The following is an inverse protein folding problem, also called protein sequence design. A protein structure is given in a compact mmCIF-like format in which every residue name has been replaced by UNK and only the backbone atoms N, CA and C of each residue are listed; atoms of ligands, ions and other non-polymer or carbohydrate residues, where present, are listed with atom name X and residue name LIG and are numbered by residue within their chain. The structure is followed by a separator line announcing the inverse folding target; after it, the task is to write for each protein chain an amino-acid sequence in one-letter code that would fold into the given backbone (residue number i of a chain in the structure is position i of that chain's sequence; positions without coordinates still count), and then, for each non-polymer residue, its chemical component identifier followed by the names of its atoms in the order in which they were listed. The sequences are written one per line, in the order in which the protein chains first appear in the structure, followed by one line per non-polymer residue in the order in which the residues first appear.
data_IF_195873949592
#
_entry.id   IF_195873949592
#
_cell.length_a   1.000
_cell.length_b   1.000
_cell.length_c   1.000
_cell.angle_alpha   90.00
_cell.angle_beta   90.00
_cell.angle_gamma   90.00
#
_symmetry.space_group_name_H-M   'P 1'
#
loop_
_entity.id
_entity.type
_entity.pdbx_description
1 polymer ?
#
# COMPACT_ATOMS: atom_id res chain seq x y z
N UNK A 1 -41.66 17.59 29.35
CA UNK A 1 -42.21 18.78 29.89
C UNK A 1 -41.32 19.41 28.36
N UNK A 2 -41.39 20.11 27.45
CA UNK A 2 -42.24 21.23 27.12
C UNK A 2 -40.81 22.44 27.03
N UNK A 3 -40.62 22.34 25.62
CA UNK A 3 -40.97 23.51 24.65
C UNK A 3 -40.31 24.04 23.82
N UNK A 4 -40.42 23.94 22.47
CA UNK A 4 -41.02 25.57 21.51
C UNK A 4 -39.61 26.69 21.20
N UNK A 5 -39.19 26.61 19.97
CA UNK A 5 -39.38 27.76 19.15
C UNK A 5 -38.76 28.13 18.19
N UNK A 6 -39.08 27.78 16.66
CA UNK A 6 -39.75 28.92 16.06
C UNK A 6 -38.50 29.87 15.14
N UNK A 7 -38.58 29.31 13.68
CA UNK A 7 -39.10 30.05 12.25
C UNK A 7 -38.59 31.55 12.25
N UNK A 8 -38.22 32.40 11.80
CA UNK A 8 -38.63 33.81 11.64
C UNK A 8 -37.89 33.85 9.96
N UNK A 9 -39.16 33.54 9.40
CA UNK A 9 -39.69 34.32 7.61
C UNK A 9 -39.15 35.89 7.61
N UNK A 10 -38.54 36.59 6.41
CA UNK A 10 -38.45 37.84 6.40
C UNK A 10 -38.97 37.81 4.23
N UNK A 11 -40.33 38.57 4.75
CA UNK A 11 -41.15 38.69 3.60
C UNK A 11 -40.49 40.38 2.61
N UNK A 12 -40.47 40.27 1.56
CA UNK A 12 -40.43 41.36 0.24
C UNK A 12 -41.78 42.15 0.43
N UNK A 13 -41.17 42.99 0.39
CA UNK A 13 -42.33 43.97 0.30
C UNK A 13 -41.63 44.70 -1.25
N UNK A 14 -42.54 44.82 -2.35
CA UNK A 14 -43.06 45.98 -3.62
C UNK A 14 -43.37 47.37 -3.03
N UNK A 15 -43.51 47.97 -3.24
CA UNK A 15 -43.77 49.15 -3.05
C UNK A 15 -44.17 50.22 -4.50
N UNK A 16 -45.52 50.28 -5.26
CA UNK A 16 -45.94 51.09 -6.30
C UNK A 16 -46.39 52.46 -6.03
N UNK A 17 -45.71 53.62 -6.45
CA UNK A 17 -46.42 54.38 -6.49
C UNK A 17 -46.09 55.23 -7.78
N UNK A 18 -47.42 55.39 -8.26
CA UNK A 18 -48.10 56.14 -9.64
C UNK A 18 -48.54 57.43 -9.29
N UNK A 19 -48.09 58.69 -10.06
CA UNK A 19 -48.81 59.71 -10.40
C UNK A 19 -47.86 60.91 -10.57
N UNK A 20 -48.26 61.49 -11.71
CA UNK A 20 -49.20 62.42 -12.60
C UNK A 20 -48.29 62.74 -13.61
N UNK A 21 -48.89 63.06 -14.65
CA UNK A 21 -49.25 63.55 -16.16
C UNK A 21 -49.11 65.36 -16.29
N UNK A 22 -48.40 65.82 -16.78
CA UNK A 22 -48.44 67.19 -17.66
C UNK A 22 -48.18 67.06 -19.13
N UNK A 23 -48.63 67.13 -19.89
CA UNK A 23 -49.21 67.53 -21.71
C UNK A 23 -48.27 68.91 -21.51
N UNK A 24 -47.34 68.43 -22.02
CA UNK A 24 -46.81 69.71 -22.95
C UNK A 24 -46.54 68.70 -24.51
N UNK A 25 -46.81 69.99 -25.71
CA UNK A 25 -46.51 69.07 -26.86
C UNK A 25 -44.92 69.66 -27.76
N UNK A 26 -44.77 68.25 -27.93
CA UNK A 26 -43.57 68.12 -28.87
C UNK A 26 -42.92 68.70 -29.55
N UNK A 27 -41.87 69.41 -29.48
CA UNK A 27 -41.15 70.25 -30.69
C UNK A 27 -40.36 69.54 -32.14
N UNK A 28 -40.10 69.98 -33.23
CA UNK A 28 -40.02 68.87 -34.25
C UNK A 28 -38.56 68.15 -33.85
N UNK A 29 -38.61 67.10 -34.17
CA UNK A 29 -37.50 66.20 -34.06
C UNK A 29 -36.41 66.52 -35.22
N UNK A 30 -35.03 66.90 -35.10
CA UNK A 30 -33.38 66.90 -35.35
C UNK A 30 -33.78 65.56 -36.35
N UNK A 31 -33.53 66.02 -37.90
CA UNK A 31 -33.25 64.31 -39.12
C UNK A 31 -31.83 64.17 -38.28
N UNK A 32 -32.09 62.48 -38.33
CA UNK A 32 -30.95 61.40 -37.97
C UNK A 32 -30.15 61.89 -39.19
N UNK A 33 -28.88 62.26 -37.98
CA UNK A 33 -27.65 61.70 -38.70
C UNK A 33 -27.23 60.61 -39.08
N UNK A 34 -26.09 60.35 -40.28
CA UNK A 34 -25.79 59.56 -40.82
C UNK A 34 -25.61 57.65 -40.11
N UNK A 35 -25.68 56.93 -40.25
CA UNK A 35 -24.54 56.06 -39.97
C UNK A 35 -23.70 56.14 -39.39
N UNK A 36 -23.25 55.50 -38.92
CA UNK A 36 -21.45 55.44 -38.78
C UNK A 36 -21.02 53.95 -39.69
N UNK A 37 -20.20 54.13 -40.25
CA UNK A 37 -19.71 53.18 -41.35
C UNK A 37 -19.80 51.74 -40.23
N UNK A 38 -20.17 50.46 -40.74
CA UNK A 38 -19.59 49.41 -40.44
C UNK A 38 -18.01 49.25 -39.94
N UNK A 39 -17.82 48.97 -38.85
CA UNK A 39 -16.25 49.30 -38.56
C UNK A 39 -15.73 47.72 -39.10
N UNK A 40 -14.76 47.32 -39.67
CA UNK A 40 -13.84 45.96 -40.52
C UNK A 40 -14.08 45.30 -39.62
N UNK A 41 -14.67 43.66 -39.99
CA UNK A 41 -14.31 42.60 -39.40
C UNK A 41 -13.23 41.87 -38.60
N UNK A 42 -13.12 42.03 -37.44
CA UNK A 42 -12.37 40.97 -37.10
C UNK A 42 -11.13 40.47 -37.69
N UNK A 43 -10.33 40.46 -38.26
CA UNK A 43 -9.20 39.67 -38.76
C UNK A 43 -9.12 38.12 -38.03
N UNK A 44 -9.74 36.71 -38.61
CA UNK A 44 -9.65 35.39 -38.13
C UNK A 44 -8.14 35.29 -37.22
N UNK A 45 -8.57 34.83 -36.04
CA UNK A 45 -8.23 34.14 -35.50
C UNK A 45 -6.80 33.25 -36.08
N UNK A 46 -5.46 33.27 -36.14
CA UNK A 46 -4.52 32.32 -36.63
C UNK A 46 -5.26 30.86 -36.18
N UNK A 47 -5.48 29.93 -37.07
CA UNK A 47 -5.35 28.38 -36.80
C UNK A 47 -4.91 27.87 -35.67
N UNK A 48 -4.86 26.94 -35.17
CA UNK A 48 -3.75 26.79 -33.84
C UNK A 48 -3.12 25.54 -34.33
N UNK A 49 -1.82 26.23 -34.04
CA UNK A 49 -0.74 25.42 -34.42
C UNK A 49 -0.96 23.92 -34.28
N UNK A 50 -0.74 22.97 -35.33
CA UNK A 50 -0.91 21.45 -34.45
C UNK A 50 -0.15 21.16 -33.55
N UNK A 51 -0.41 20.65 -32.32
CA UNK A 51 0.53 20.51 -31.09
C UNK A 51 1.39 19.56 -31.83
N UNK A 52 2.58 19.61 -31.40
CA UNK A 52 3.81 18.32 -32.09
C UNK A 52 2.72 17.18 -30.93
N UNK A 53 3.44 16.23 -31.52
CA UNK A 53 2.66 14.67 -30.63
C UNK A 53 3.54 14.59 -29.41
N UNK A 54 3.10 14.22 -28.12
CA UNK A 54 3.73 15.05 -27.17
C UNK A 54 4.54 13.42 -26.94
N UNK A 55 5.80 13.22 -26.72
CA UNK A 55 6.43 12.45 -26.41
C UNK A 55 6.12 11.23 -24.99
N UNK A 56 6.18 10.06 -26.09
CA UNK A 56 5.48 9.08 -25.32
C UNK A 56 6.21 8.71 -24.30
N UNK A 57 6.46 8.75 -22.93
CA UNK A 57 7.20 8.09 -21.91
C UNK A 57 6.77 6.85 -21.45
N UNK A 58 7.67 5.47 -21.62
CA UNK A 58 7.75 4.47 -21.17
C UNK A 58 8.12 3.86 -19.85
N UNK A 59 7.60 3.51 -18.99
CA UNK A 59 7.87 2.88 -17.49
C UNK A 59 7.56 1.67 -17.43
N UNK A 60 9.17 0.66 -16.68
CA UNK A 60 8.93 -0.41 -16.77
C UNK A 60 8.73 -0.87 -15.60
N UNK A 61 7.72 -1.56 -14.84
CA UNK A 61 7.39 -1.79 -13.60
C UNK A 61 7.36 -3.25 -12.66
N UNK A 62 8.16 -3.56 -12.24
CA UNK A 62 8.28 -5.01 -11.29
C UNK A 62 7.67 -5.27 -9.82
N UNK A 63 7.32 -6.34 -9.64
CA UNK A 63 6.87 -6.68 -7.57
C UNK A 63 8.21 -7.98 -7.34
N UNK A 64 8.13 -8.43 -6.90
CA UNK A 64 8.94 -9.88 -6.58
C UNK A 64 8.04 -10.60 -6.77
N UNK A 65 6.54 -10.60 -6.82
CA UNK A 65 5.76 -11.65 -6.55
C UNK A 65 5.31 -12.25 -7.89
N UNK A 66 4.79 -13.66 -8.07
CA UNK A 66 4.79 -14.50 -9.31
C UNK A 66 3.29 -13.76 -10.35
N UNK A 67 3.25 -13.78 -11.11
CA UNK A 67 1.89 -13.55 -12.00
C UNK A 67 0.79 -14.15 -11.64
N UNK A 68 -0.08 -13.19 -11.68
CA UNK A 68 -1.49 -14.55 -10.93
C UNK A 68 -2.11 -13.87 -9.33
N UNK A 69 -0.77 -13.82 -8.78
CA UNK A 69 -1.30 -12.61 -7.33
C UNK A 69 -1.73 -11.80 -7.08
N UNK A 70 -2.45 -11.31 -5.75
CA UNK A 70 -2.67 -10.34 -5.51
C UNK A 70 -2.12 -8.98 -6.10
N UNK A 71 -0.57 -9.05 -5.24
CA UNK A 71 0.30 -8.17 -5.56
C UNK A 71 0.73 -7.96 -7.12
N UNK A 72 0.89 -8.74 -7.80
CA UNK A 72 1.33 -8.50 -9.15
C UNK A 72 -0.36 -7.93 -9.81
N UNK A 73 -1.45 -8.71 -9.70
CA UNK A 73 -2.44 -8.26 -10.31
C UNK A 73 -2.72 -6.47 -10.01
N UNK A 74 -2.69 -6.35 -8.62
CA UNK A 74 -2.63 -4.66 -8.49
C UNK A 74 -1.74 -3.61 -9.11
N UNK A 75 -0.81 -4.39 -8.81
CA UNK A 75 0.68 -3.38 -9.80
C UNK A 75 0.22 -3.46 -11.16
N UNK A 76 -0.20 -4.67 -11.69
CA UNK A 76 -0.73 -3.87 -13.02
C UNK A 76 -1.87 -3.46 -13.30
N UNK A 77 -2.84 -2.99 -12.74
CA UNK A 77 -3.91 -2.79 -12.46
C UNK A 77 -3.51 -1.08 -12.23
N UNK A 78 -2.87 -0.67 -11.29
CA UNK A 78 -1.99 0.40 -11.46
C UNK A 78 -1.33 1.00 -12.64
N UNK A 79 -0.89 0.33 -12.88
CA UNK A 79 0.11 0.38 -14.45
C UNK A 79 -1.16 0.80 -15.66
N UNK A 80 -1.77 -0.11 -15.88
CA UNK A 80 -2.86 0.04 -16.84
C UNK A 80 -3.88 1.27 -16.29
N UNK A 81 -3.84 1.64 -15.66
CA UNK A 81 -4.74 3.10 -14.80
C UNK A 81 -3.82 4.45 -15.54
N UNK A 82 -2.72 4.55 -14.46
CA UNK A 82 -1.80 5.39 -15.31
C UNK A 82 -1.49 5.17 -16.68
N UNK A 83 -1.62 4.40 -17.74
CA UNK A 83 -1.52 4.51 -19.17
C UNK A 83 -2.55 4.87 -19.87
N UNK A 84 -3.90 4.56 -18.66
CA UNK A 84 -5.25 4.88 -19.31
C UNK A 84 -5.47 6.76 -19.19
N UNK A 85 -5.28 7.01 -18.04
CA UNK A 85 -5.48 8.15 -17.59
C UNK A 85 -4.90 9.23 -17.82
N UNK A 86 -3.31 8.69 -18.54
CA UNK A 86 -2.68 9.56 -19.13
C UNK A 86 -2.68 9.89 -20.52
N UNK A 87 -3.75 9.15 -21.05
CA UNK A 87 -4.12 9.54 -22.62
C UNK A 87 -3.07 8.62 -23.69
N UNK A 88 -2.01 7.84 -22.56
CA UNK A 88 -0.72 7.03 -23.20
C UNK A 88 0.06 8.05 -23.55
N UNK A 89 0.40 9.00 -22.82
CA UNK A 89 1.64 9.84 -22.51
C UNK A 89 2.65 8.79 -21.90
N UNK A 90 2.06 8.61 -20.88
CA UNK A 90 2.84 7.77 -19.67
C UNK A 90 2.12 6.05 -20.00
N UNK A 91 3.35 5.27 -20.64
CA UNK A 91 2.73 3.77 -20.45
C UNK A 91 3.49 3.15 -19.68
N UNK A 92 2.59 2.34 -18.89
CA UNK A 92 3.31 1.39 -17.98
C UNK A 92 3.25 0.12 -18.42
N UNK A 93 4.85 -0.73 -18.78
CA UNK A 93 4.44 -2.27 -18.35
C UNK A 93 4.77 -2.80 -16.77
N UNK A 94 3.62 -3.87 -16.71
CA UNK A 94 4.10 -4.36 -15.21
C UNK A 94 4.46 -5.73 -15.99
N UNK A 95 5.60 -5.72 -14.85
CA UNK A 95 6.03 -7.15 -14.88
C UNK A 95 6.09 -7.99 -13.27
N UNK A 96 5.99 -9.15 -13.48
CA UNK A 96 5.62 -10.31 -12.38
C UNK A 96 7.00 -10.70 -12.12
N UNK A 97 7.71 -11.28 -10.74
CA UNK A 97 8.95 -11.22 -10.15
C UNK A 97 9.98 -12.50 -11.00
N UNK A 98 11.21 -11.50 -10.75
CA UNK A 98 12.03 -12.57 -11.99
C UNK A 98 12.09 -12.45 -12.99
N UNK A 99 11.28 -11.46 -14.24
CA UNK A 99 11.60 -11.30 -15.26
C UNK A 99 12.39 -9.94 -15.97
N UNK A 100 12.99 -9.06 -15.06
CA UNK A 100 13.71 -8.44 -15.15
C UNK A 100 14.61 -8.10 -14.38
N UNK A 101 14.44 -7.72 -13.12
CA UNK A 101 15.85 -8.25 -12.50
C UNK A 101 15.29 -9.54 -11.34
N UNK A 102 16.16 -9.95 -10.39
CA UNK A 102 15.61 -11.38 -10.07
C UNK A 102 14.93 -10.42 -8.43
N UNK A 103 13.94 -11.66 -8.15
CA UNK A 103 12.84 -11.20 -7.24
C UNK A 103 13.38 -11.04 -6.06
N UNK A 104 13.01 -9.52 -5.11
CA UNK A 104 12.35 -9.35 -4.35
C UNK A 104 14.24 -7.96 -4.11
N UNK A 105 14.88 -8.19 -6.00
CA UNK A 105 15.80 -7.13 -6.06
C UNK A 105 14.98 -5.85 -7.00
N UNK A 106 14.11 -5.88 -6.92
CA UNK A 106 13.76 -4.42 -7.90
C UNK A 106 14.22 -3.33 -7.03
N UNK A 107 13.79 -3.09 -5.88
CA UNK A 107 14.73 -1.63 -5.17
C UNK A 107 16.48 -1.41 -5.92
N UNK A 108 17.04 -2.37 -5.89
CA UNK A 108 18.38 -1.96 -6.56
C UNK A 108 18.14 -2.36 -7.98
N UNK A 109 17.31 -2.64 -8.91
CA UNK A 109 17.36 -2.12 -10.18
C UNK A 109 16.34 -0.91 -10.16
N UNK A 110 15.43 -0.68 -9.68
CA UNK A 110 14.89 0.94 -9.63
C UNK A 110 16.24 1.76 -8.87
N UNK A 111 16.78 1.56 -8.22
CA UNK A 111 18.07 2.58 -8.10
C UNK A 111 18.71 2.96 -9.15
N UNK A 112 19.18 2.03 -9.47
CA UNK A 112 20.47 1.68 -10.78
C UNK A 112 19.39 2.46 -12.21
N UNK A 113 18.00 2.34 -12.34
CA UNK A 113 17.43 2.96 -13.51
C UNK A 113 17.05 1.64 -14.35
N UNK A 114 17.37 0.00 -14.52
CA UNK A 114 16.81 -0.60 -14.95
C UNK A 114 15.64 -0.63 -15.00
N UNK A 115 14.84 -0.66 -13.88
CA UNK A 115 13.48 -0.51 -13.33
C UNK A 115 13.08 0.80 -13.25
N UNK A 116 11.79 1.45 -13.57
CA UNK A 116 11.54 2.87 -13.71
C UNK A 116 10.68 2.81 -12.36
N UNK A 117 9.42 1.66 -12.01
CA UNK A 117 8.66 1.73 -10.54
C UNK A 117 8.93 0.54 -10.64
N UNK A 118 8.46 0.15 -8.86
CA UNK A 118 7.82 -1.43 -8.68
C UNK A 118 7.76 -0.86 -7.02
N UNK A 119 7.28 -2.20 -6.88
CA UNK A 119 6.71 -2.67 -5.32
C UNK A 119 8.56 -3.32 -5.02
N UNK A 120 8.42 -2.79 -4.08
CA UNK A 120 9.59 -3.87 -2.95
C UNK A 120 8.96 -3.31 -1.19
N UNK A 121 9.61 -4.84 -0.72
CA UNK A 121 9.69 -4.38 0.75
C UNK A 121 10.26 -4.28 1.05
N UNK A 122 10.36 -3.43 2.72
CA UNK A 122 11.80 -2.87 3.32
C UNK A 122 12.27 -4.05 4.33
N UNK A 123 11.68 -5.46 3.87
CA UNK A 123 12.21 -7.12 4.40
C UNK A 123 13.89 -7.19 3.59
N UNK A 124 13.28 -6.84 2.08
CA UNK A 124 14.49 -7.41 1.07
C UNK A 124 15.35 -6.15 0.65
N UNK A 125 15.56 -4.77 1.51
CA UNK A 125 16.54 -4.21 1.74
C UNK A 125 17.34 -4.08 2.68
N UNK A 126 17.19 -5.51 3.62
CA UNK A 126 17.86 -5.19 4.70
C UNK A 126 19.39 -5.13 4.55
N UNK A 127 19.79 -6.11 3.31
CA UNK A 127 21.05 -6.25 3.34
C UNK A 127 21.82 -4.40 3.12
N UNK A 128 21.48 -3.83 2.44
CA UNK A 128 21.55 -2.20 1.99
C UNK A 128 20.94 -1.29 3.55
N UNK A 129 19.86 -1.18 3.71
CA UNK A 129 19.45 -0.43 4.78
C UNK A 129 20.18 -1.07 6.57
N UNK A 130 20.20 -1.93 6.22
CA UNK A 130 20.30 -2.85 8.20
C UNK A 130 19.15 -3.23 8.09
N UNK A 131 20.06 -3.98 9.91
CA UNK A 131 18.47 -4.52 10.58
C UNK A 131 17.51 -4.16 11.26
N UNK A 132 17.19 -2.49 11.02
CA UNK A 132 16.22 -1.78 11.08
C UNK A 132 15.00 -2.05 10.16
N UNK A 133 15.31 -2.19 9.04
CA UNK A 133 14.57 -2.31 7.52
C UNK A 133 13.29 -3.11 7.78
N UNK A 134 13.48 -4.12 8.13
CA UNK A 134 12.37 -5.08 8.48
C UNK A 134 11.23 -4.71 9.46
N UNK A 135 11.43 -3.93 10.33
CA UNK A 135 10.62 -3.60 11.34
C UNK A 135 9.44 -2.39 10.08
N UNK A 136 10.01 -1.97 9.22
CA UNK A 136 9.16 -0.76 8.62
C UNK A 136 8.11 -1.43 7.70
N UNK A 137 8.57 -2.98 7.36
CA UNK A 137 7.69 -3.38 6.59
C UNK A 137 6.29 -4.28 7.50
N UNK A 138 6.92 -4.78 8.44
CA UNK A 138 5.98 -5.08 9.67
C UNK A 138 6.95 -5.43 10.96
N UNK A 139 6.31 -5.33 12.53
CA UNK A 139 7.00 -5.63 13.54
C UNK A 139 6.37 -6.61 13.93
N UNK A 140 7.01 -8.05 14.33
CA UNK A 140 6.30 -9.24 14.65
C UNK A 140 5.81 -9.00 16.49
N UNK A 141 4.50 -9.31 16.48
CA UNK A 141 3.76 -8.85 17.99
C UNK A 141 3.72 -7.33 17.77
N UNK A 142 3.33 -6.49 16.66
CA UNK A 142 3.56 -5.22 16.03
C UNK A 142 2.34 -5.01 15.99
N UNK A 143 1.68 -3.42 15.40
CA UNK A 143 0.29 -2.98 15.02
C UNK A 143 0.13 -3.71 14.10
N UNK A 144 -1.54 -4.08 14.09
CA UNK A 144 -2.16 -4.36 12.37
C UNK A 144 -2.09 -3.66 11.52
N UNK A 145 -2.62 -3.66 10.46
CA UNK A 145 -2.08 -2.89 9.33
C UNK A 145 -2.58 -1.65 9.22
N UNK A 146 -3.79 -1.31 9.70
CA UNK A 146 -4.50 -0.06 9.97
C UNK A 146 -3.66 1.15 10.78
N UNK A 147 -3.16 0.54 11.76
CA UNK A 147 -1.94 0.95 13.08
C UNK A 147 -0.63 1.22 12.42
N UNK A 148 -0.01 0.22 11.34
CA UNK A 148 1.06 0.31 10.91
C UNK A 148 1.13 1.35 9.94
N UNK A 149 0.02 1.03 9.29
CA UNK A 149 -0.50 2.73 8.10
C UNK A 149 -0.23 3.73 8.84
N UNK A 150 -1.07 3.87 10.02
CA UNK A 150 -0.89 5.39 10.49
C UNK A 150 0.26 5.72 10.95
N UNK A 151 0.86 4.86 11.87
CA UNK A 151 2.54 4.70 12.25
C UNK A 151 3.14 5.45 11.18
N UNK A 152 2.95 5.14 10.09
CA UNK A 152 3.75 5.35 8.64
C UNK A 152 3.42 6.65 8.08
N UNK A 153 2.18 6.72 8.33
CA UNK A 153 1.85 8.20 7.62
C UNK A 153 2.05 9.61 8.67
N UNK A 154 1.41 9.15 9.93
CA UNK A 154 1.42 10.29 10.62
C UNK A 154 1.94 9.99 12.26
N UNK A 155 2.77 8.99 12.38
CA UNK A 155 3.36 8.86 13.33
C UNK A 155 4.72 8.99 13.32
N UNK A 156 5.16 9.44 12.42
CA UNK A 156 6.78 9.60 12.11
C UNK A 156 7.41 8.71 11.50
N UNK A 157 6.97 7.02 10.95
CA UNK A 157 7.55 6.05 10.50
C UNK A 157 8.16 5.84 9.42
N UNK A 158 7.69 6.86 8.48
CA UNK A 158 8.12 7.38 6.91
C UNK A 158 9.30 7.92 6.50
N UNK A 159 9.23 9.02 7.49
CA UNK A 159 10.46 10.27 8.13
C UNK A 159 11.68 8.86 8.04
N UNK A 160 11.27 8.47 9.28
CA UNK A 160 12.89 7.42 9.53
C UNK A 160 12.95 6.50 8.42
N UNK A 161 12.03 5.78 7.94
CA UNK A 161 12.45 4.91 6.43
C UNK A 161 13.44 5.62 5.56
N UNK A 162 12.75 6.89 5.76
CA UNK A 162 13.24 7.75 4.76
C UNK A 162 14.71 8.05 4.94
N UNK A 163 15.06 8.46 5.83
CA UNK A 163 16.31 8.54 6.41
C UNK A 163 17.36 7.48 5.90
N UNK A 164 16.85 6.11 6.43
CA UNK A 164 17.49 4.69 5.39
C UNK A 164 17.61 5.13 4.00
N UNK A 165 16.77 5.12 3.32
CA UNK A 165 16.63 5.03 2.08
C UNK A 165 17.66 6.42 1.44
N UNK A 166 17.23 7.39 1.60
CA UNK A 166 18.13 8.29 1.20
C UNK A 166 19.55 8.39 1.21
N UNK A 167 20.10 8.03 2.27
CA UNK A 167 21.35 7.84 2.65
C UNK A 167 22.33 6.57 1.83
N UNK A 168 21.26 5.32 1.50
CA UNK A 168 22.16 4.30 0.70
C UNK A 168 21.50 4.19 -0.55
N UNK A 169 19.81 4.86 -0.78
CA UNK A 169 19.66 4.32 -1.96
C UNK A 169 18.80 5.51 -2.73
N UNK A 170 19.91 6.80 -2.78
CA UNK A 170 20.01 8.00 -3.43
C UNK A 170 19.18 8.13 -4.95
N UNK A 171 19.40 7.34 -5.61
CA UNK A 171 18.14 7.33 -6.56
C UNK A 171 16.55 6.82 -6.90
N UNK A 172 16.57 6.19 -5.41
CA UNK A 172 15.00 5.26 -5.28
C UNK A 172 14.38 6.79 -4.70
N UNK A 173 13.12 7.06 -4.99
CA UNK A 173 11.96 7.60 -4.57
C UNK A 173 10.85 6.63 -3.91
N UNK A 174 10.41 6.78 -2.74
CA UNK A 174 9.31 6.01 -1.88
C UNK A 174 8.44 7.03 -1.89
N UNK A 175 7.16 6.78 -2.93
CA UNK A 175 5.83 7.62 -3.62
C UNK A 175 5.22 7.58 -1.97
N UNK A 176 5.35 8.83 -1.21
CA UNK A 176 4.92 9.28 0.05
C UNK A 176 2.73 9.41 -0.32
N UNK A 177 2.19 8.76 0.58
CA UNK A 177 0.91 8.44 0.36
C UNK A 177 0.71 7.22 -0.09
N UNK A 178 1.26 6.58 -0.89
CA UNK A 178 1.01 5.45 -1.60
C UNK A 178 1.58 3.88 -0.72
N UNK A 179 0.89 3.73 0.40
CA UNK A 179 1.46 2.80 1.05
C UNK A 179 0.53 1.43 0.48
N UNK A 180 1.32 0.28 0.19
CA UNK A 180 0.60 -1.16 -0.26
C UNK A 180 0.49 -1.89 0.62
N UNK A 181 -0.28 -1.77 1.45
CA UNK A 181 -0.58 -2.60 2.96
C UNK A 181 -0.67 -4.07 2.41
N UNK A 182 -0.48 -4.99 2.97
CA UNK A 182 -0.79 -6.57 2.33
C UNK A 182 -1.55 -7.14 4.12
N UNK A 183 -2.04 -7.66 4.11
CA UNK A 183 -3.16 -8.17 4.98
C UNK A 183 -2.61 -9.21 5.96
N UNK A 184 -2.92 -9.43 7.49
CA UNK A 184 -2.44 -10.02 8.13
C UNK A 184 -2.16 -11.10 8.08
N UNK A 185 -1.19 -11.88 7.73
CA UNK A 185 -0.74 -13.33 7.45
C UNK A 185 -1.12 -14.39 8.69
N UNK A 186 -1.60 -15.66 7.93
CA UNK A 186 -1.75 -16.55 8.53
C UNK A 186 -0.44 -16.98 9.93
N UNK A 187 -0.76 -17.60 10.67
CA UNK A 187 0.83 -18.09 11.60
C UNK A 187 1.51 -19.12 10.81
N UNK A 188 1.00 -20.10 10.54
CA UNK A 188 1.10 -21.18 9.18
C UNK A 188 0.80 -21.70 8.58
N UNK A 189 0.47 -22.59 7.30
CA UNK A 189 -0.12 -23.69 7.02
C UNK A 189 0.88 -24.88 7.91
N UNK A 190 0.07 -26.00 8.13
CA UNK A 190 1.73 -27.20 8.33
C UNK A 190 0.76 -28.61 7.93
N UNK A 191 1.73 -29.65 8.08
CA UNK A 191 1.66 -30.69 7.58
C UNK A 191 1.35 -31.55 8.99
N UNK A 192 1.44 -31.23 10.03
CA UNK A 192 1.10 -31.84 11.08
C UNK A 192 0.49 -30.68 12.44
N UNK A 193 -0.08 -31.54 12.87
CA UNK A 193 -0.86 -30.29 13.71
C UNK A 193 0.04 -30.31 15.45
N UNK A 194 -0.37 -29.10 16.08
CA UNK A 194 0.58 -28.62 17.09
C UNK A 194 -0.30 -27.79 18.59
N UNK A 195 -0.45 -28.04 19.57
CA UNK A 195 -1.02 -27.51 20.47
C UNK A 195 -0.15 -26.78 21.68
N UNK A 196 1.09 -27.42 21.74
CA UNK A 196 1.91 -26.71 21.96
C UNK A 196 3.27 -25.72 22.05
N UNK A 197 4.00 -25.57 22.76
CA UNK A 197 5.41 -24.91 21.90
C UNK A 197 6.29 -25.86 22.20
N UNK A 198 6.36 -27.23 22.87
CA UNK A 198 6.95 -27.88 22.45
C UNK A 198 6.68 -28.69 21.35
N UNK A 199 5.79 -29.14 21.15
CA UNK A 199 5.54 -29.23 19.27
C UNK A 199 6.10 -28.73 17.93
N UNK A 200 6.72 -27.41 18.33
CA UNK A 200 7.18 -26.57 17.37
C UNK A 200 8.41 -27.04 17.14
N UNK A 201 9.25 -27.58 18.75
CA UNK A 201 10.62 -28.25 18.49
C UNK A 201 11.40 -28.90 17.42
N UNK A 202 11.98 -28.12 16.61
CA UNK A 202 12.68 -29.01 15.09
C UNK A 202 11.79 -29.13 14.33
N UNK A 203 10.29 -28.63 13.79
CA UNK A 203 9.63 -29.01 12.94
C UNK A 203 10.46 -27.39 12.14
N UNK A 204 10.77 -27.92 11.05
CA UNK A 204 11.27 -27.22 9.94
C UNK A 204 9.95 -26.16 9.11
N UNK A 205 10.36 -24.92 9.34
CA UNK A 205 9.46 -24.24 8.35
C UNK A 205 10.15 -23.04 7.64
N UNK A 206 9.53 -23.07 6.27
CA UNK A 206 9.24 -21.75 5.20
C UNK A 206 9.03 -20.60 6.13
N UNK A 207 10.21 -19.95 6.35
CA UNK A 207 9.72 -18.02 7.23
C UNK A 207 10.61 -17.36 6.40
N UNK A 208 9.97 -16.13 6.91
CA UNK A 208 10.86 -14.40 6.69
C UNK A 208 10.71 -13.74 7.70
N UNK A 209 11.51 -12.64 7.70
CA UNK A 209 11.80 -12.05 8.60
C UNK A 209 11.90 -11.85 10.32
N UNK A 210 11.21 -11.25 10.88
CA UNK A 210 11.62 -10.88 12.41
C UNK A 210 10.75 -12.37 13.01
N UNK A 211 9.48 -12.61 12.34
CA UNK A 211 8.53 -13.52 12.86
C UNK A 211 9.45 -15.05 12.69
N UNK A 212 10.38 -14.93 11.90
CA UNK A 212 10.93 -16.16 12.15
C UNK A 212 12.25 -16.52 12.70
N UNK A 213 12.68 -15.33 12.92
CA UNK A 213 13.74 -15.46 13.82
C UNK A 213 13.44 -15.43 15.17
N UNK A 214 12.16 -14.94 15.84
CA UNK A 214 11.27 -15.41 17.03
C UNK A 214 11.08 -16.84 17.11
N UNK A 215 10.24 -17.15 15.91
CA UNK A 215 10.34 -18.98 15.83
C UNK A 215 11.08 -19.70 16.12
N UNK A 216 12.57 -19.23 16.03
CA UNK A 216 13.65 -19.99 16.04
C UNK A 216 13.74 -20.05 17.65
N UNK A 217 13.64 -18.89 18.28
CA UNK A 217 13.83 -18.38 19.51
C UNK A 217 12.79 -20.09 20.51
N UNK A 218 11.59 -20.14 19.23
CA UNK A 218 10.93 -21.23 19.86
C UNK A 218 11.43 -22.83 19.78
N UNK A 219 12.33 -22.69 18.86
CA UNK A 219 13.14 -24.17 18.32
C UNK A 219 12.18 -24.97 17.06
N UNK A 220 12.24 -23.51 16.37
CA UNK A 220 11.71 -24.30 14.89
C UNK A 220 13.03 -23.79 13.81
N UNK A 221 13.34 -24.82 13.33
CA UNK A 221 13.94 -24.48 12.20
C UNK A 221 14.01 -23.62 10.97
N UNK A 222 13.78 -22.23 10.64
CA UNK A 222 13.17 -21.84 9.75
C UNK A 222 14.39 -21.46 8.85
N UNK A 223 14.08 -21.48 7.50
CA UNK A 223 14.60 -20.94 6.29
C UNK A 223 13.77 -20.72 5.13
N UNK A 224 14.45 -19.64 4.42
CA UNK A 224 14.08 -18.64 3.41
C UNK A 224 14.12 -19.67 2.10
N UNK A 225 13.21 -19.74 1.01
CA UNK A 225 12.54 -19.82 0.16
C UNK A 225 12.14 -19.42 -0.65
N UNK A 226 12.07 -19.15 -2.05
CA UNK A 226 11.26 -18.30 -2.78
C UNK A 226 10.04 -18.80 -3.06
N UNK A 227 8.80 -17.98 -2.90
CA UNK A 227 7.52 -18.02 -3.35
C UNK A 227 7.23 -19.64 -4.01
N UNK A 228 7.73 -19.45 -5.58
CA UNK A 228 7.83 -20.68 -5.98
C UNK A 228 8.13 -22.03 -5.75
N UNK A 229 8.85 -22.35 -4.99
CA UNK A 229 9.73 -23.80 -4.04
C UNK A 229 9.23 -24.00 -2.92
N UNK A 230 8.35 -23.33 -2.51
CA UNK A 230 7.49 -23.69 -1.19
C UNK A 230 6.62 -24.82 -1.34
N UNK A 231 5.44 -25.08 -2.51
CA UNK A 231 5.21 -26.17 -2.85
C UNK A 231 5.46 -27.12 -2.58
N UNK A 232 6.80 -27.52 -3.77
CA UNK A 232 7.02 -28.73 -3.57
C UNK A 232 8.10 -29.24 -2.62
N UNK A 233 8.70 -27.66 -1.28
CA UNK A 233 9.39 -28.59 -0.18
C UNK A 233 8.57 -28.88 0.45
N UNK A 234 7.14 -28.30 0.94
CA UNK A 234 6.08 -28.96 0.97
C UNK A 234 5.60 -30.38 1.04
N UNK A 235 5.52 -30.83 -0.19
CA UNK A 235 4.96 -31.92 -1.19
C UNK A 235 6.05 -33.04 -0.73
N UNK A 236 7.47 -32.56 -0.63
CA UNK A 236 8.71 -33.46 -0.94
C UNK A 236 8.86 -33.57 0.91
N UNK A 237 8.77 -33.04 1.96
CA UNK A 237 8.68 -33.07 3.61
C UNK A 237 9.74 -32.70 3.54
N UNK A 238 10.20 -31.82 2.58
CA UNK A 238 11.52 -30.72 3.35
C UNK A 238 11.87 -29.90 4.18
N UNK A 239 10.17 -29.31 4.77
CA UNK A 239 9.60 -28.43 4.86
C UNK A 239 8.25 -29.21 6.10
N UNK A 240 8.68 -29.01 7.02
CA UNK A 240 7.09 -29.42 7.39
C UNK A 240 6.07 -28.20 8.23
N UNK A 241 6.27 -26.63 7.77
CA UNK A 241 5.51 -25.66 7.44
C UNK A 241 5.80 -24.60 6.88
N UNK A 242 4.70 -23.89 6.18
CA UNK A 242 4.75 -22.87 5.48
C UNK A 242 4.60 -21.11 5.74
N UNK A 243 4.55 -20.15 4.99
CA UNK A 243 3.95 -18.95 4.68
C UNK A 243 4.07 -18.35 3.81
N UNK A 244 3.60 -17.54 3.35
CA UNK A 244 3.74 -16.82 2.33
C UNK A 244 3.46 -15.11 2.08
N UNK A 245 1.78 -15.46 2.90
CA UNK A 245 1.23 -13.76 2.36
C UNK A 245 -0.06 -14.27 3.18
N UNK A 246 -1.52 -13.26 2.97
CA UNK A 246 -2.75 -14.02 3.15
C UNK A 246 -3.17 -14.47 2.76
N UNK A 247 -4.09 -15.37 3.16
CA UNK A 247 -5.15 -16.78 2.87
C UNK A 247 -5.19 -16.75 1.48
N UNK A 248 -6.00 -16.09 0.44
CA UNK A 248 -5.35 -15.61 -0.81
C UNK A 248 -4.36 -16.39 -1.99
N UNK A 249 -3.35 -15.17 -1.01
CA UNK A 249 -2.06 -15.63 -1.42
C UNK A 249 -1.60 -16.68 -1.39
N UNK A 250 -2.01 -17.57 -0.70
CA UNK A 250 -1.55 -19.43 0.24
C UNK A 250 -2.19 -20.11 -0.72
N UNK A 251 -3.92 -19.62 -0.97
CA UNK A 251 -4.85 -20.38 -1.65
C UNK A 251 -4.06 -20.23 -3.29
N UNK A 252 -3.61 -19.30 -3.96
CA UNK A 252 -3.35 -19.38 -5.32
C UNK A 252 -1.75 -20.13 -5.47
N UNK A 253 -1.36 -19.96 -4.58
CA UNK A 253 -0.19 -21.34 -4.67
C UNK A 253 -0.12 -22.81 -4.18
N UNK A 254 -1.61 -23.38 -3.73
CA UNK A 254 -1.87 -24.60 -3.89
C UNK A 254 -1.77 -24.86 -2.37
N UNK A 255 -1.40 -24.37 -1.80
CA UNK A 255 -1.31 -24.82 0.10
C UNK A 255 -2.23 -25.71 0.28
N UNK A 256 -3.46 -25.33 0.38
CA UNK A 256 -4.53 -26.64 0.70
C UNK A 256 -4.11 -27.97 0.56
N UNK A 257 -3.36 -28.43 -0.76
CA UNK A 257 -3.13 -29.74 -2.07
C UNK A 257 -2.26 -29.86 -0.69
N UNK A 258 -1.15 -29.71 0.33
CA UNK A 258 0.21 -30.05 0.76
C UNK A 258 0.07 -29.76 2.32
N UNK A 259 -0.96 -29.12 2.44
CA UNK A 259 -0.95 -28.96 4.11
C UNK A 259 -2.21 -28.60 4.90
N UNK A 260 -2.28 -30.01 5.21
CA UNK A 260 -3.53 -30.33 5.71
C UNK A 260 -4.18 -29.24 6.63
N UNK A 261 -3.66 -28.10 8.02
CA UNK A 261 -3.79 -27.82 8.91
C UNK A 261 -3.17 -26.33 8.08
N UNK A 262 -4.50 -25.12 8.44
CA UNK A 262 -4.06 -24.05 8.67
C UNK A 262 -4.03 -23.42 9.97
N UNK A 263 -3.11 -22.11 10.55
CA UNK A 263 -3.22 -21.83 11.40
C UNK A 263 -3.25 -20.38 11.55
N UNK A 264 -4.48 -19.75 12.30
CA UNK A 264 -4.87 -18.41 12.37
C UNK A 264 -4.18 -17.71 13.28
N UNK A 265 -3.55 -16.45 13.06
CA UNK A 265 -2.97 -15.89 13.73
C UNK A 265 -2.18 -14.99 13.68
N UNK A 266 -2.14 -13.73 13.47
CA UNK A 266 -1.25 -12.52 12.62
C UNK A 266 0.01 -12.07 13.36
N UNK A 267 0.06 -12.32 14.91
CA UNK A 267 1.44 -12.21 15.76
C UNK A 267 2.69 -12.47 14.82
N UNK A 268 3.16 -13.43 14.26
CA UNK A 268 4.33 -13.44 13.08
C UNK A 268 4.01 -12.30 12.08
N UNK A 269 3.13 -11.79 11.72
CA UNK A 269 3.47 -10.97 10.65
C UNK A 269 1.99 -10.13 10.59
N UNK A 270 1.78 -9.41 11.44
CA UNK A 270 0.43 -8.80 11.92
C UNK A 270 0.14 -7.93 10.28
N UNK A 271 0.91 -7.47 9.79
CA UNK A 271 0.72 -6.46 8.61
C UNK A 271 1.84 -7.21 7.57
N UNK A 272 1.54 -5.89 6.43
CA UNK A 272 2.90 -6.15 5.26
C UNK A 272 2.54 -4.75 4.23
N UNK A 273 3.62 -4.04 4.78
CA UNK A 273 3.89 -3.06 4.21
C UNK A 273 4.81 -2.95 2.74
N UNK A 274 4.52 -2.70 1.17
CA UNK A 274 5.14 -2.79 0.45
C UNK A 274 5.25 -1.33 0.39
N UNK A 275 6.60 -0.42 -0.25
CA UNK A 275 6.92 0.54 -0.64
C UNK A 275 6.27 0.88 -2.33
N UNK A 276 6.00 1.78 -2.56
CA UNK A 276 5.90 1.90 -4.42
C UNK A 276 7.17 2.94 -4.28
N UNK A 277 7.53 2.43 -5.31
CA UNK A 277 9.81 2.60 -5.31
C UNK A 277 9.44 3.51 -6.89
N UNK A 278 9.72 4.45 -7.27
CA UNK A 278 10.23 5.26 -8.59
C UNK A 278 11.48 5.69 -8.66
N UNK A 279 12.52 5.54 -9.37
CA UNK A 279 13.15 6.01 -10.12
C UNK A 279 13.18 7.92 -10.22
N UNK A 280 14.24 8.36 -9.37
CA UNK A 280 13.80 10.02 -9.19
C UNK A 280 14.38 10.16 -10.62
N UNK A 281 14.85 9.83 -11.21
CA UNK A 281 15.00 10.09 -12.47
C UNK A 281 14.40 9.98 -13.46
N UNK A 282 13.63 8.94 -13.51
CA UNK A 282 12.42 8.51 -13.90
C UNK A 282 11.28 9.69 -13.88
N UNK A 283 10.88 9.96 -12.60
CA UNK A 283 9.98 10.98 -11.88
C UNK A 283 10.26 12.18 -11.67
N UNK A 284 11.46 12.94 -12.38
CA UNK A 284 11.86 14.28 -12.52
C UNK A 284 11.85 14.24 -14.62
N UNK A 285 11.64 13.27 -15.03
CA UNK A 285 11.06 13.12 -16.59
C UNK A 285 9.76 13.69 -16.93
N UNK A 286 8.71 13.45 -15.59
CA UNK A 286 7.37 13.23 -16.30
C UNK A 286 7.16 15.11 -15.14
N UNK A 287 6.25 15.58 -16.46
CA UNK A 287 5.42 16.74 -16.17
C UNK A 287 4.60 16.80 -14.48
N UNK A 288 4.81 17.95 -13.83
CA UNK A 288 3.38 17.68 -12.92
C UNK A 288 2.46 17.60 -13.00
N UNK A 289 1.78 17.64 -13.92
CA UNK A 289 0.68 16.71 -14.22
C UNK A 289 1.04 15.12 -13.96
N UNK A 290 1.68 14.91 -14.95
CA UNK A 290 1.77 13.17 -14.87
C UNK A 290 1.94 12.84 -13.41
N UNK A 291 3.21 13.51 -12.62
CA UNK A 291 3.43 13.36 -11.40
C UNK A 291 2.22 13.63 -10.19
N UNK A 292 1.55 14.45 -10.33
CA UNK A 292 0.21 14.26 -9.71
C UNK A 292 -0.71 13.14 -9.85
N UNK A 293 -0.78 13.25 -10.98
CA UNK A 293 -1.62 11.71 -11.50
C UNK A 293 -1.56 10.48 -11.32
N UNK A 294 0.09 10.04 -11.27
CA UNK A 294 0.74 9.05 -10.78
C UNK A 294 0.32 8.89 -8.98
N UNK A 295 0.74 9.87 -8.67
CA UNK A 295 0.35 9.88 -6.96
C UNK A 295 -0.75 9.40 -6.42
N UNK A 296 -1.97 10.26 -7.21
CA UNK A 296 -3.14 10.09 -6.88
C UNK A 296 -3.73 8.88 -7.51
N UNK A 297 -3.41 7.98 -8.62
CA UNK A 297 -3.66 6.92 -8.37
C UNK A 297 -2.84 5.94 -8.14
N UNK A 298 -1.98 6.06 -7.67
CA UNK A 298 -1.31 5.03 -6.54
C UNK A 298 -2.02 4.83 -5.39
N UNK A 299 -2.34 6.00 -4.54
CA UNK A 299 -2.86 6.40 -3.17
C UNK A 299 -4.16 5.51 -3.36
N UNK A 300 -5.19 5.55 -4.75
CA UNK A 300 -6.21 5.18 -4.62
C UNK A 300 -6.43 3.94 -5.14
N UNK A 301 -4.64 3.27 -5.84
CA UNK A 301 -5.14 1.87 -5.70
C UNK A 301 -4.29 1.14 -4.27
N UNK A 302 -3.57 1.85 -3.60
CA UNK A 302 -3.16 1.22 -2.83
C UNK A 302 -4.07 1.02 -1.69
N UNK A 303 -5.08 1.64 -1.73
CA UNK A 303 -5.84 1.26 -1.07
C UNK A 303 -7.47 0.42 -1.42
N UNK A 304 -7.56 0.65 -2.27
CA UNK A 304 -8.41 -0.39 -3.33
C UNK A 304 -7.28 -1.86 -3.26
N UNK A 305 -6.18 -2.25 -3.31
CA UNK A 305 -5.50 -2.99 -2.94
C UNK A 305 -5.61 -3.69 -1.86
N UNK A 306 -5.94 -3.17 -0.45
CA UNK A 306 -6.31 -3.43 0.93
C UNK A 306 -7.28 -4.24 0.94
N UNK A 307 -8.51 -2.99 0.71
CA UNK A 307 -9.76 -3.20 0.29
C UNK A 307 -10.52 -4.67 -0.46
N UNK A 308 -9.81 -5.34 -1.13
CA UNK A 308 -10.07 -6.20 -2.35
C UNK A 308 -9.26 -7.56 -1.75
N UNK A 309 -8.08 -7.14 -1.59
CA UNK A 309 -7.61 -8.31 -0.13
C UNK A 309 -8.17 -9.25 0.77
N UNK A 310 -8.64 -7.66 1.69
CA UNK A 310 -9.13 -8.41 3.68
C UNK A 310 -9.66 -9.13 2.83
N UNK A 311 -11.24 -8.88 1.72
CA UNK A 311 -12.29 -9.50 1.74
C UNK A 311 -12.00 -10.87 0.81
N UNK A 312 -10.89 -11.20 0.08
CA UNK A 312 -10.71 -12.47 -0.30
C UNK A 312 -9.92 -13.00 0.78
N UNK A 313 -9.61 -12.67 1.37
CA UNK A 313 -8.61 -13.94 2.81
C UNK A 313 -9.88 -14.08 3.03
N UNK A 314 -11.04 -13.58 3.76
CA UNK A 314 -11.80 -14.18 4.56
C UNK A 314 -12.40 -15.36 3.71
N UNK A 315 -12.61 -14.82 2.52
CA UNK A 315 -13.18 -15.80 1.51
C UNK A 315 -12.29 -16.96 1.25
N UNK A 316 -11.07 -16.74 1.37
CA UNK A 316 -9.65 -17.94 1.10
C UNK A 316 -9.94 -19.21 2.39
N UNK A 317 -9.91 -18.39 3.46
CA UNK A 317 -10.17 -19.01 4.72
C UNK A 317 -11.25 -20.20 4.35
N UNK A 318 -12.63 -19.65 3.71
CA UNK A 318 -13.59 -20.53 4.05
C UNK A 318 -13.58 -21.82 2.66
N UNK A 319 -12.72 -21.28 1.30
CA UNK A 319 -12.13 -21.80 0.63
C UNK A 319 -11.31 -22.83 1.35
N UNK A 320 -10.36 -22.62 2.27
CA UNK A 320 -9.58 -24.06 2.87
C UNK A 320 -10.35 -25.12 3.55
N UNK A 321 -11.52 -24.49 4.41
CA UNK A 321 -12.72 -24.91 5.30
C UNK A 321 -13.67 -26.48 4.04
N UNK A 322 -13.66 -25.51 2.75
CA UNK A 322 -14.47 -26.03 1.88
C UNK A 322 -13.84 -27.35 1.08
N UNK A 323 -12.37 -27.31 1.26
CA UNK A 323 -11.56 -27.95 0.55
C UNK A 323 -11.48 -29.42 1.39
N UNK A 324 -11.46 -28.69 2.95
CA UNK A 324 -11.35 -30.12 3.80
C UNK A 324 -9.76 -29.92 5.11
N UNK A 325 -9.32 -28.39 4.54
CA UNK A 325 -8.28 -28.38 5.97
C UNK A 325 -9.35 -28.09 6.84
N UNK A 326 -7.58 -28.14 7.93
CA UNK A 326 -8.47 -27.98 9.39
C UNK A 326 -7.89 -26.86 9.59
N UNK A 327 -8.65 -25.44 10.09
CA UNK A 327 -8.54 -24.36 10.10
C UNK A 327 -8.54 -23.90 11.77
N UNK A 328 -7.70 -23.77 12.24
CA UNK A 328 -7.00 -23.44 13.80
C UNK A 328 -6.80 -22.25 14.00
N UNK A 329 -7.33 -22.10 15.24
CA UNK A 329 -6.38 -20.42 16.15
C UNK A 329 -5.23 -21.54 16.30
N UNK A 330 -4.24 -20.50 16.80
CA UNK A 330 -2.76 -20.79 17.59
C UNK A 330 -3.23 -20.53 18.98
N UNK A 331 -2.56 -21.76 19.74
CA UNK A 331 -2.88 -21.84 21.01
C UNK A 331 -2.39 -20.54 21.66
N UNK A 332 -3.25 -20.26 22.60
CA UNK A 332 -2.84 -18.79 23.68
C UNK A 332 -1.59 -19.04 23.76
N UNK A 333 -0.83 -20.27 24.84
CA UNK A 333 0.27 -20.62 25.35
C UNK A 333 1.39 -20.64 23.66
N UNK A 334 1.38 -20.58 22.99
CA UNK A 334 2.02 -20.39 21.82
C UNK A 334 2.13 -18.89 21.71
N UNK A 335 0.94 -18.21 21.65
CA UNK A 335 0.75 -16.48 21.58
C UNK A 335 1.43 -16.01 22.37
N UNK A 336 1.55 -16.42 23.84
CA UNK A 336 2.22 -15.86 24.64
C UNK A 336 3.44 -15.69 24.60
N UNK A 337 4.17 -16.93 24.65
CA UNK A 337 5.63 -17.18 24.21
C UNK A 337 6.21 -16.72 23.18
N UNK A 338 5.32 -16.62 22.08
CA UNK A 338 5.72 -15.79 21.18
C UNK A 338 6.36 -13.92 21.38
N UNK A 339 4.75 -13.30 21.77
CA UNK A 339 4.97 -11.93 22.15
C UNK A 339 6.22 -11.82 23.19
N UNK A 340 6.60 -13.00 24.28
CA UNK A 340 7.59 -12.84 25.44
C UNK A 340 9.13 -12.92 24.41
N UNK A 341 8.90 -13.94 23.51
CA UNK A 341 10.15 -13.93 22.82
C UNK A 341 10.63 -12.85 21.97
N UNK A 342 9.43 -12.11 21.21
CA UNK A 342 9.41 -10.62 20.18
C UNK A 342 10.38 -9.83 21.01
N UNK A 343 9.55 -9.57 22.28
CA UNK A 343 10.68 -8.15 23.27
C UNK A 343 11.75 -8.67 23.73
N UNK A 344 12.39 -10.17 23.76
CA UNK A 344 13.54 -10.58 24.04
C UNK A 344 14.18 -10.12 22.41
N UNK A 345 13.79 -10.46 21.60
CA UNK A 345 14.25 -10.55 19.84
C UNK A 345 15.08 -9.04 19.92
N UNK A 346 14.07 -8.04 20.01
CA UNK A 346 13.81 -6.85 19.67
C UNK A 346 14.79 -5.84 20.51
N UNK A 347 15.04 -6.28 21.79
CA UNK A 347 15.99 -5.90 22.93
C UNK A 347 17.61 -6.12 22.01
N UNK A 348 17.92 -7.11 22.19
CA UNK A 348 18.92 -8.17 21.36
C UNK A 348 19.41 -7.41 20.37
N UNK A 349 18.36 -6.92 19.30
CA UNK A 349 18.78 -6.67 17.66
C UNK A 349 18.93 -5.42 17.61
N UNK A 350 18.48 -4.68 18.61
CA UNK A 350 18.40 -3.11 18.63
C UNK A 350 19.92 -2.23 19.66
N UNK A 351 20.16 -3.70 20.66
CA UNK A 351 21.13 -3.28 21.49
C UNK A 351 22.51 -2.45 21.14
N UNK A 352 22.89 -2.31 20.13
CA UNK A 352 24.05 -1.97 19.35
C UNK A 352 23.97 -0.83 18.43
N UNK A 353 22.45 -0.69 17.87
CA UNK A 353 22.04 -0.10 16.72
C UNK A 353 21.26 1.24 17.35
N UNK A 354 21.26 2.96 17.91
CA UNK A 354 20.66 3.59 18.02
C UNK A 354 19.45 3.85 16.99
N UNK A 355 19.63 3.78 15.71
CA UNK A 355 18.68 3.89 14.87
C UNK A 355 17.94 2.99 15.12
N UNK A 356 17.85 2.21 15.11
CA UNK A 356 16.72 0.39 15.40
C UNK A 356 16.19 0.88 16.92
N UNK A 357 17.22 1.10 17.79
CA UNK A 357 16.42 1.76 19.24
C UNK A 357 15.47 2.99 18.51
N UNK A 358 15.74 4.25 18.18
CA UNK A 358 14.94 5.30 18.19
C UNK A 358 13.79 4.81 16.85
N UNK A 359 13.68 4.04 16.23
CA UNK A 359 12.16 3.65 14.99
C UNK A 359 11.32 2.59 15.94
N UNK A 360 12.12 1.53 17.29
CA UNK A 360 11.39 1.15 18.06
C UNK A 360 10.44 1.63 19.19
N UNK A 361 10.94 2.67 19.67
CA UNK A 361 10.77 3.65 20.64
C UNK A 361 9.37 4.13 19.83
N UNK A 362 9.63 4.95 18.66
CA UNK A 362 8.33 5.52 17.80
C UNK A 362 7.57 4.96 17.70
N UNK A 363 6.97 3.51 17.60
CA UNK A 363 5.93 2.50 17.09
C UNK A 363 5.60 2.19 18.80
N UNK A 364 6.62 2.15 18.99
CA UNK A 364 6.26 1.76 20.61
C UNK A 364 5.09 2.83 21.78
N UNK A 365 5.70 3.85 21.21
CA UNK A 365 4.98 5.66 21.55
C UNK A 365 3.87 5.67 20.84
N UNK A 366 3.83 5.54 19.81
CA UNK A 366 2.31 5.59 18.88
C UNK A 366 1.66 4.64 19.02
N UNK A 367 2.14 3.26 19.45
CA UNK A 367 1.16 2.43 19.55
C UNK A 367 0.42 2.49 21.17
N UNK A 368 1.03 2.50 21.90
CA UNK A 368 0.45 3.51 23.13
C UNK A 368 -0.71 3.92 23.16
N UNK A 369 -0.04 5.21 22.17
CA UNK A 369 -1.31 6.41 22.01
C UNK A 369 -2.69 5.76 21.48
N UNK A 370 -2.18 5.28 20.01
CA UNK A 370 -3.23 4.26 19.32
C UNK A 370 -4.07 3.64 19.74
N UNK A 371 -3.80 2.68 20.30
CA UNK A 371 -4.06 1.63 21.21
C UNK A 371 -4.87 1.86 22.66
N UNK A 372 -4.31 3.38 22.85
CA UNK A 372 -4.83 3.82 24.28
C UNK A 372 -6.24 4.40 23.81
N UNK A 373 -6.84 4.43 22.96
CA UNK A 373 -7.84 5.17 22.02
C UNK A 373 -8.93 4.04 21.30
N UNK A 374 -8.17 3.06 20.40
CA UNK A 374 -8.92 1.98 19.68
C UNK A 374 -8.97 0.96 20.32
N UNK A 375 -8.57 0.82 21.16
CA UNK A 375 -8.88 -0.41 22.22
C UNK A 375 -7.23 -1.66 21.44
N UNK A 376 -6.99 -2.77 21.54
CA UNK A 376 -6.30 -4.31 21.75
C UNK A 376 -6.39 -4.73 20.51
N UNK A 377 -6.22 -4.71 19.24
CA UNK A 377 -6.21 -5.71 18.51
C UNK A 377 -5.86 -7.31 18.88
N UNK A 378 -6.40 -8.50 19.21
CA UNK A 378 -6.28 -9.73 19.90
C UNK A 378 -7.26 -10.54 18.89
#
# INVERSE_FOLDING_TARGET
MHKRFILALVMLVTLVGSLVAACAAPAPAPAPAPAPAPAPAPAPAPAPTPAQPAKVITWRQQTGHPAGTPYFIGLKRLGDAITAASGGRLVVESFPGGSIVPSFKEYDGINQGILNAGLAAPFHMKEVLGKASPMFMNRAAGPEPIGQFIWLMEGGGLELFLELVNTKLPNLLILNGAPWLGTPEVFCHSKKAFNTVADLKGMKMRGAGDGAEILKKMGVVTLVLPHEEIYEAMQRGTIDMAESGGPQFDWDLAYQEVAPFMYLGTLRQPCEWLSFNINRQSWAALTPELQSMVHELARGEAMHYYQDTIVKDAKAVQKFRDYGNTVLEVPTAIKDEFRKLAKVYYAEVSADDPFMQKALKSMDDFMALYYGYVGTWD
#
